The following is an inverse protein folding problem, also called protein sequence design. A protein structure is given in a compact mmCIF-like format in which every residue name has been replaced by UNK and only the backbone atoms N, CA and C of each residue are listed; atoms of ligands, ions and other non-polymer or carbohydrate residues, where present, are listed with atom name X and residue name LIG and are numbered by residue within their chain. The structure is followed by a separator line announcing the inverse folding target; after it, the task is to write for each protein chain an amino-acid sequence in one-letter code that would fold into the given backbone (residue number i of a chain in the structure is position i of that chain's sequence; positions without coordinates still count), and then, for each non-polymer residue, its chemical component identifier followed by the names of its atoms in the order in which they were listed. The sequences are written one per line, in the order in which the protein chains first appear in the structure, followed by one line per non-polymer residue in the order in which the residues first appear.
data_IF_179405987360
#
_entry.id   IF_179405987360
#
_cell.length_a   1.000
_cell.length_b   1.000
_cell.length_c   1.000
_cell.angle_alpha   90.00
_cell.angle_beta   90.00
_cell.angle_gamma   90.00
#
_symmetry.space_group_name_H-M   'P 1'
#
loop_
_entity.id
_entity.type
_entity.pdbx_description
1 polymer ?
#
# COMPACT_ATOMS: atom_id res chain seq x y z
N UNK A 1 -47.67 -7.30 49.07
CA UNK A 1 -47.25 -7.19 48.16
C UNK A 1 -46.43 -6.77 47.71
N UNK A 2 -45.22 -7.37 47.79
CA UNK A 2 -43.70 -7.00 47.67
C UNK A 2 -43.38 -6.27 46.35
N UNK A 3 -42.22 -4.84 46.39
CA UNK A 3 -41.33 -4.47 45.32
C UNK A 3 -40.67 -5.44 44.10
N UNK A 4 -40.99 -4.68 42.98
CA UNK A 4 -40.12 -4.76 41.79
C UNK A 4 -39.13 -3.73 41.59
N UNK A 5 -37.58 -3.92 41.78
CA UNK A 5 -36.66 -3.13 41.85
C UNK A 5 -36.33 -2.47 40.10
N UNK A 6 -35.73 -1.52 39.58
CA UNK A 6 -34.90 -1.28 38.71
C UNK A 6 -33.44 -1.88 38.78
N UNK A 7 -33.49 -2.85 37.42
CA UNK A 7 -32.36 -3.08 37.37
C UNK A 7 -31.98 -2.76 35.87
N UNK A 8 -30.73 -1.82 35.56
CA UNK A 8 -29.52 -2.68 35.35
C UNK A 8 -29.33 -2.70 33.88
N UNK A 9 -28.81 -1.98 32.49
CA UNK A 9 -27.42 -1.46 32.79
C UNK A 9 -26.93 -0.61 31.88
N UNK A 10 -26.29 0.51 32.43
CA UNK A 10 -25.20 1.31 31.39
C UNK A 10 -24.58 0.03 30.45
N UNK A 11 -24.52 -0.06 29.37
CA UNK A 11 -23.60 -0.50 29.26
C UNK A 11 -22.32 0.38 27.70
N UNK A 12 -21.80 1.16 27.85
CA UNK A 12 -21.13 1.70 27.38
C UNK A 12 -20.37 1.67 25.68
N UNK A 13 -20.58 2.71 24.69
CA UNK A 13 -20.19 2.28 23.86
C UNK A 13 -18.91 2.25 23.60
N UNK A 14 -17.68 1.67 24.83
CA UNK A 14 -16.21 1.87 24.85
C UNK A 14 -15.33 0.19 24.08
N UNK A 15 -16.30 -0.78 24.04
CA UNK A 15 -15.75 -2.10 24.04
C UNK A 15 -15.64 -2.67 22.23
N UNK A 16 -16.01 -1.40 21.50
CA UNK A 16 -15.94 -1.94 19.87
C UNK A 16 -14.91 -1.92 19.29
N UNK A 17 -13.66 -1.27 20.04
CA UNK A 17 -12.33 -0.94 19.88
C UNK A 17 -11.21 -1.70 19.48
N UNK A 18 -11.88 -2.98 21.11
CA UNK A 18 -10.84 -3.59 21.36
C UNK A 18 -11.13 -5.26 21.09
N UNK A 19 -12.19 -5.44 20.39
CA UNK A 19 -12.80 -6.74 19.72
C UNK A 19 -11.90 -7.09 18.40
N UNK A 20 -11.72 -5.82 17.82
CA UNK A 20 -11.35 -5.76 16.12
C UNK A 20 -9.96 -6.23 16.15
N UNK A 21 -8.87 -6.13 17.15
CA UNK A 21 -7.33 -6.60 17.24
C UNK A 21 -7.42 -8.21 17.04
N UNK A 22 -7.72 -9.10 17.52
CA UNK A 22 -7.56 -10.59 17.57
C UNK A 22 -7.62 -11.15 16.26
N UNK A 23 -8.85 -10.75 15.87
CA UNK A 23 -9.21 -10.80 14.21
C UNK A 23 -8.27 -10.88 13.06
N UNK A 24 -7.72 -9.67 13.25
CA UNK A 24 -6.89 -8.58 12.53
C UNK A 24 -5.42 -9.43 12.69
N UNK A 25 -5.26 -9.67 14.19
CA UNK A 25 -3.95 -9.86 14.47
C UNK A 25 -3.70 -11.46 13.95
N UNK A 26 -4.38 -11.88 14.09
CA UNK A 26 -4.47 -13.78 13.58
C UNK A 26 -4.38 -13.48 12.68
N UNK A 27 -5.24 -12.88 11.12
CA UNK A 27 -4.64 -12.63 9.92
C UNK A 27 -3.61 -12.17 9.44
N UNK A 28 -2.87 -11.56 10.07
CA UNK A 28 -1.90 -11.08 9.96
C UNK A 28 -0.64 -11.74 10.71
N UNK A 29 -0.96 -12.46 11.74
CA UNK A 29 -0.31 -13.47 12.48
C UNK A 29 -0.15 -14.79 11.21
N UNK A 30 -0.63 -14.80 10.08
CA UNK A 30 -0.51 -16.09 9.72
C UNK A 30 0.70 -17.42 9.21
N UNK A 31 1.08 -17.87 9.30
CA UNK A 31 2.34 -18.16 8.87
C UNK A 31 2.92 -18.19 7.66
N UNK A 32 1.62 -17.94 6.37
CA UNK A 32 2.48 -17.71 4.99
C UNK A 32 1.91 -16.18 4.62
N UNK A 33 1.44 -15.43 5.52
CA UNK A 33 1.56 -14.10 5.14
C UNK A 33 2.87 -13.87 5.87
N UNK A 34 3.52 -14.41 7.33
CA UNK A 34 4.99 -13.85 7.75
C UNK A 34 5.96 -14.08 6.85
N UNK A 35 6.10 -15.45 6.21
CA UNK A 35 7.19 -16.08 5.67
C UNK A 35 6.82 -15.06 4.45
N UNK A 36 6.05 -14.46 3.47
CA UNK A 36 5.94 -13.59 1.90
C UNK A 36 6.67 -12.10 2.88
N UNK A 37 5.88 -11.50 4.25
CA UNK A 37 6.60 -10.54 4.54
C UNK A 37 8.13 -10.50 4.98
N UNK A 38 8.49 -11.83 5.63
CA UNK A 38 9.79 -11.56 5.79
C UNK A 38 10.33 -12.25 4.71
N UNK A 39 9.95 -12.76 3.54
CA UNK A 39 10.76 -12.97 1.83
C UNK A 39 10.91 -11.59 1.72
N UNK A 40 9.97 -10.51 1.31
CA UNK A 40 10.31 -9.04 1.13
C UNK A 40 11.34 -8.55 1.70
N UNK A 41 10.91 -8.52 3.01
CA UNK A 41 12.24 -7.56 3.75
C UNK A 41 13.26 -7.99 3.91
N UNK A 42 13.66 -9.41 3.62
CA UNK A 42 15.29 -10.23 3.55
C UNK A 42 15.54 -10.07 2.38
N UNK A 43 14.75 -10.21 0.82
CA UNK A 43 15.28 -9.34 0.03
C UNK A 43 15.80 -8.22 -0.42
N UNK A 44 14.91 -7.05 0.19
CA UNK A 44 15.06 -5.87 0.49
C UNK A 44 16.32 -5.72 0.89
N UNK A 45 16.69 -6.33 2.14
CA UNK A 45 17.88 -6.24 2.99
C UNK A 45 19.03 -6.74 2.16
N UNK A 46 18.55 -7.56 1.41
CA UNK A 46 19.93 -8.37 0.76
C UNK A 46 20.11 -7.26 -0.61
N UNK A 47 19.41 -6.18 -1.30
CA UNK A 47 19.45 -5.54 -2.49
C UNK A 47 20.21 -4.22 -1.52
N UNK A 48 19.84 -3.57 -0.44
CA UNK A 48 20.34 -3.14 0.08
C UNK A 48 21.80 -3.13 0.63
N UNK A 49 22.40 -4.21 1.14
CA UNK A 49 23.81 -4.83 1.24
C UNK A 49 24.97 -4.57 0.01
N UNK A 50 24.09 -5.85 -1.10
CA UNK A 50 24.40 -5.22 -2.55
C UNK A 50 25.04 -4.06 -2.79
N UNK A 51 24.12 -3.11 -2.39
CA UNK A 51 23.83 -1.41 -2.78
C UNK A 51 25.27 -0.84 -2.23
N UNK A 52 25.53 -0.58 -0.93
CA UNK A 52 26.38 -1.14 0.22
C UNK A 52 28.22 -1.09 -0.89
N UNK A 53 27.93 -2.55 -1.05
CA UNK A 53 29.20 -2.99 -1.44
C UNK A 53 29.35 -2.24 -2.67
N UNK A 54 28.48 -2.05 -3.70
CA UNK A 54 28.87 -1.53 -4.78
C UNK A 54 29.42 0.24 -4.97
N UNK A 55 28.87 0.66 -3.71
CA UNK A 55 29.06 2.27 -3.40
C UNK A 55 30.18 2.17 -3.24
N UNK A 56 30.67 1.58 -1.96
CA UNK A 56 32.35 1.08 -1.66
C UNK A 56 33.54 1.11 -2.24
N UNK A 57 32.75 0.30 -3.49
CA UNK A 57 33.80 -0.25 -4.81
C UNK A 57 33.92 1.30 -5.91
N UNK A 58 32.88 1.82 -6.16
CA UNK A 58 32.55 2.98 -6.54
C UNK A 58 33.27 4.28 -5.91
N UNK A 59 33.06 4.48 -4.64
CA UNK A 59 34.04 5.32 -3.88
C UNK A 59 35.20 4.84 -4.31
N UNK A 60 36.09 4.03 -4.07
CA UNK A 60 37.02 3.74 -4.59
C UNK A 60 37.60 4.53 -6.19
N UNK A 61 36.78 4.23 -7.12
CA UNK A 61 36.96 4.51 -8.05
C UNK A 61 37.07 5.93 -8.61
N UNK A 62 35.96 6.51 -8.27
CA UNK A 62 35.48 8.14 -8.34
C UNK A 62 35.77 8.71 -7.58
N UNK A 63 36.45 8.80 -6.15
CA UNK A 63 35.91 9.41 -5.09
C UNK A 63 35.03 9.59 -4.26
N UNK A 64 34.66 9.56 -2.98
CA UNK A 64 33.45 9.80 -1.99
C UNK A 64 32.63 11.00 -2.30
N UNK A 65 33.42 12.13 -3.05
CA UNK A 65 32.57 13.33 -3.10
C UNK A 65 31.40 12.98 -4.34
N UNK A 66 31.66 12.27 -5.31
CA UNK A 66 31.30 12.07 -6.05
C UNK A 66 29.73 11.05 -6.13
N UNK A 67 30.71 10.18 -5.39
CA UNK A 67 29.50 9.07 -4.88
C UNK A 67 27.90 9.56 -3.82
N UNK A 68 28.63 10.69 -2.76
CA UNK A 68 27.84 11.28 -2.17
C UNK A 68 27.07 11.98 -3.47
N UNK A 69 27.04 13.27 -4.31
CA UNK A 69 26.39 13.71 -5.12
C UNK A 69 25.55 13.11 -5.90
N UNK A 70 26.11 11.78 -6.34
CA UNK A 70 25.24 10.78 -7.58
C UNK A 70 23.77 10.05 -6.03
N UNK A 71 24.33 9.64 -5.12
CA UNK A 71 23.29 9.06 -4.02
C UNK A 71 22.19 9.95 -3.91
N UNK A 72 22.30 11.39 -3.56
CA UNK A 72 21.42 12.38 -3.65
C UNK A 72 21.08 12.63 -4.68
N UNK A 73 21.23 12.90 -6.20
CA UNK A 73 20.63 12.64 -7.10
C UNK A 73 19.30 11.72 -7.23
N UNK A 74 20.23 10.21 -7.01
CA UNK A 74 19.47 9.12 -6.96
C UNK A 74 18.17 8.78 -6.11
N UNK A 75 18.03 9.22 -4.79
CA UNK A 75 17.29 9.62 -3.94
C UNK A 75 16.41 11.00 -3.85
N UNK A 76 16.43 11.96 -4.74
CA UNK A 76 15.63 12.78 -5.22
C UNK A 76 14.66 12.21 -6.55
N UNK A 77 15.90 12.18 -7.38
CA UNK A 77 14.86 11.39 -8.35
C UNK A 77 13.90 10.40 -8.24
N UNK A 78 14.76 8.82 -7.48
CA UNK A 78 13.50 7.81 -7.05
C UNK A 78 12.60 8.70 -6.49
N UNK A 79 12.35 9.15 -5.40
CA UNK A 79 11.20 9.94 -4.24
C UNK A 79 10.02 10.77 -5.68
N UNK A 80 10.70 11.62 -6.75
CA UNK A 80 9.72 12.35 -7.58
C UNK A 80 9.00 11.14 -8.51
N UNK A 81 9.73 9.94 -8.99
CA UNK A 81 9.33 9.40 -9.72
C UNK A 81 8.27 8.40 -8.62
N UNK A 82 8.53 7.68 -7.76
CA UNK A 82 7.47 7.19 -6.91
C UNK A 82 6.10 8.27 -6.45
N UNK A 83 6.42 9.43 -6.26
CA UNK A 83 5.25 10.30 -6.35
C UNK A 83 4.20 10.00 -7.44
N UNK A 84 5.26 10.37 -8.91
CA UNK A 84 4.47 10.63 -10.30
C UNK A 84 3.64 9.50 -10.35
N UNK A 85 4.48 7.98 -9.76
CA UNK A 85 3.35 6.81 -10.24
C UNK A 85 2.96 6.71 -8.96
N UNK A 86 2.65 6.65 -8.04
CA UNK A 86 1.35 7.08 -7.16
C UNK A 86 0.13 7.78 -7.25
N UNK A 87 0.03 9.13 -7.91
CA UNK A 87 -0.22 9.95 -8.31
C UNK A 87 -1.38 8.90 -9.66
N UNK A 88 -0.78 8.80 -10.47
CA UNK A 88 -1.13 8.36 -11.99
C UNK A 88 -1.90 7.21 -11.66
N UNK A 89 -1.52 6.39 -11.19
CA UNK A 89 -2.10 4.90 -10.94
C UNK A 89 -3.32 4.98 -9.68
N UNK A 90 -2.89 5.57 -8.68
CA UNK A 90 -4.15 6.23 -8.13
C UNK A 90 -5.57 6.75 -8.28
N UNK A 91 -4.79 7.95 -9.15
CA UNK A 91 -5.78 8.36 -10.33
C UNK A 91 -7.11 7.41 -10.94
N UNK A 92 -5.63 6.14 -11.68
CA UNK A 92 -7.02 5.68 -12.62
C UNK A 92 -7.72 4.73 -11.77
N UNK A 93 -7.18 4.12 -10.71
CA UNK A 93 -7.56 3.29 -10.06
C UNK A 93 -9.25 4.07 -9.62
N UNK A 94 -9.47 5.10 -9.31
CA UNK A 94 -10.10 6.02 -8.45
C UNK A 94 -11.17 6.44 -9.77
N UNK A 95 -11.03 6.16 -11.23
CA UNK A 95 -11.66 6.73 -11.73
C UNK A 95 -11.98 5.39 -12.18
N UNK A 96 -11.74 4.34 -12.06
CA UNK A 96 -12.25 2.82 -12.88
C UNK A 96 -13.46 2.56 -11.64
N UNK A 97 -13.12 2.90 -10.28
CA UNK A 97 -13.93 2.63 -9.16
C UNK A 97 -15.40 3.19 -9.64
N UNK A 98 -15.21 4.68 -9.59
CA UNK A 98 -16.20 5.93 -10.51
C UNK A 98 -16.40 5.10 -11.54
N UNK A 99 -16.20 4.70 -12.56
CA UNK A 99 -16.75 3.98 -13.69
C UNK A 99 -17.78 2.99 -13.97
N UNK A 100 -17.38 2.54 -12.02
CA UNK A 100 -18.07 0.94 -11.41
C UNK A 100 -17.63 -0.36 -13.00
N UNK A 101 -16.53 -0.22 -13.40
CA UNK A 101 -15.86 -1.08 -14.65
C UNK A 101 -14.84 -2.16 -13.38
N UNK A 102 -15.35 -2.65 -12.92
CA UNK A 102 -13.97 -3.96 -12.56
C UNK A 102 -13.51 -4.48 -13.75
N UNK A 103 -12.13 -4.40 -13.63
CA UNK A 103 -10.90 -4.67 -14.06
C UNK A 103 -10.20 -5.34 -13.04
N UNK A 104 -9.66 -6.42 -12.77
CA UNK A 104 -8.66 -7.41 -11.99
C UNK A 104 -7.21 -6.69 -12.33
N UNK A 105 -6.93 -6.10 -13.80
CA UNK A 105 -5.62 -6.07 -14.27
C UNK A 105 -5.37 -4.79 -13.66
N UNK A 106 -6.31 -3.67 -13.50
CA UNK A 106 -6.03 -2.46 -13.43
C UNK A 106 -5.42 -2.54 -11.53
N UNK A 107 -6.16 -3.11 -11.06
CA UNK A 107 -5.58 -3.94 -9.34
C UNK A 107 -4.10 -4.41 -9.46
N UNK A 108 -3.80 -5.27 -10.06
CA UNK A 108 -2.57 -5.97 -10.22
C UNK A 108 -1.73 -5.07 -10.76
N UNK A 109 -1.69 -3.82 -11.63
CA UNK A 109 -0.82 -3.02 -12.07
C UNK A 109 -0.34 -2.21 -10.79
N UNK A 110 -1.64 -1.63 -10.01
CA UNK A 110 -1.96 -0.99 -9.26
C UNK A 110 -0.72 -1.04 -7.85
N UNK A 111 -0.98 -2.66 -7.45
CA UNK A 111 -0.43 -3.39 -6.57
C UNK A 111 1.31 -3.64 -7.06
N UNK A 112 1.51 -3.58 -8.29
CA UNK A 112 2.76 -3.64 -8.91
C UNK A 112 3.76 -2.73 -8.59
N UNK A 113 3.03 -1.19 -9.37
CA UNK A 113 3.50 -0.35 -9.14
C UNK A 113 3.65 0.15 -7.78
N UNK A 114 2.90 0.03 -6.24
CA UNK A 114 3.27 0.25 -5.06
C UNK A 114 4.30 -0.58 -5.13
N UNK A 115 4.64 -1.89 -5.21
CA UNK A 115 5.18 -2.87 -4.78
C UNK A 115 7.05 -2.21 -5.48
N UNK A 116 7.09 -2.17 -6.45
CA UNK A 116 8.43 -0.99 -7.20
C UNK A 116 8.55 0.28 -6.59
N UNK A 117 7.21 1.04 -5.80
CA UNK A 117 7.60 2.41 -5.18
C UNK A 117 8.19 2.15 -4.00
N UNK A 118 8.05 0.68 -2.93
CA UNK A 118 8.68 0.31 -1.61
C UNK A 118 10.35 -0.21 -2.68
N UNK A 119 10.40 -0.76 -3.65
CA UNK A 119 12.31 -0.79 -4.07
C UNK A 119 12.90 0.98 -4.50
N UNK A 120 11.92 1.77 -4.89
CA UNK A 120 12.81 2.59 -5.45
C UNK A 120 12.88 3.92 -4.25
N UNK A 121 11.82 3.45 -2.78
CA UNK A 121 12.31 4.40 -1.32
C UNK A 121 13.66 4.26 -1.67
N UNK A 122 14.08 3.35 -0.85
CA UNK A 122 15.75 3.47 -1.01
C UNK A 122 16.77 3.70 -1.93
N UNK A 123 17.81 4.28 -1.38
CA UNK A 123 18.69 4.76 -2.14
C UNK A 123 19.91 4.14 -3.22
N UNK A 124 19.30 3.64 -4.11
CA UNK A 124 20.40 2.33 -4.46
C UNK A 124 20.83 2.00 -6.33
N UNK A 125 21.62 1.24 -6.51
CA UNK A 125 22.04 1.63 -8.11
C UNK A 125 20.88 -0.23 -8.73
N UNK A 126 21.01 -1.16 -7.50
CA UNK A 126 20.81 -2.17 -7.69
C UNK A 126 18.92 -2.10 -7.22
N UNK A 127 18.72 -1.70 -6.15
CA UNK A 127 17.46 -1.55 -6.26
C UNK A 127 16.37 -0.59 -6.69
N UNK A 128 16.87 0.27 -7.06
CA UNK A 128 16.65 1.33 -8.19
C UNK A 128 16.40 0.43 -9.14
N UNK A 129 17.28 -0.28 -10.15
CA UNK A 129 16.84 -1.22 -11.04
C UNK A 129 15.66 -2.41 -10.95
N UNK A 130 15.67 -2.63 -9.74
CA UNK A 130 14.74 -4.03 -10.18
C UNK A 130 13.38 -3.22 -9.83
N UNK A 131 13.56 -1.70 -9.39
CA UNK A 131 12.18 -1.43 -8.91
C UNK A 131 11.71 -1.06 -10.54
N UNK A 132 12.73 -0.36 -10.81
CA UNK A 132 11.60 -0.12 -12.45
C UNK A 132 11.84 -1.34 -13.58
N UNK A 133 12.64 -2.36 -13.23
CA UNK A 133 12.29 -3.80 -13.83
C UNK A 133 11.19 -4.03 -13.42
N UNK A 134 10.40 -4.26 -12.39
CA UNK A 134 9.08 -4.64 -11.92
C UNK A 134 8.03 -3.17 -12.20
N UNK A 135 8.92 -2.33 -12.79
CA UNK A 135 7.67 -1.43 -13.36
C UNK A 135 6.91 -1.57 -14.64
N UNK A 136 8.40 -2.13 -15.88
CA UNK A 136 7.91 -3.02 -16.76
C UNK A 136 6.53 -3.23 -17.15
N UNK A 137 5.47 -3.22 -18.06
CA UNK A 137 4.13 -3.78 -18.05
C UNK A 137 4.36 -5.28 -17.91
N UNK A 138 4.96 -5.87 -18.61
CA UNK A 138 5.05 -7.46 -18.50
C UNK A 138 6.24 -8.22 -17.24
N UNK A 139 6.69 -7.35 -16.62
CA UNK A 139 6.76 -7.53 -15.46
C UNK A 139 6.11 -7.24 -13.94
N UNK A 140 5.40 -6.42 -14.14
CA UNK A 140 4.32 -5.66 -13.17
C UNK A 140 3.08 -7.07 -13.37
N UNK A 141 2.50 -7.31 -14.54
CA UNK A 141 1.48 -8.20 -14.28
C UNK A 141 1.54 -9.86 -13.97
N UNK A 142 3.31 -10.25 -14.12
CA UNK A 142 3.59 -10.98 -13.38
C UNK A 142 4.03 -11.17 -11.99
N UNK A 143 4.26 -9.75 -11.39
CA UNK A 143 4.45 -9.81 -9.62
C UNK A 143 3.48 -9.51 -9.34
N UNK A 144 2.41 -8.78 -10.01
CA UNK A 144 1.30 -8.21 -9.17
C UNK A 144 0.22 -9.83 -8.80
N UNK A 145 0.35 -10.76 -10.08
CA UNK A 145 -0.13 -11.64 -10.27
C UNK A 145 0.22 -12.84 -8.93
N UNK A 146 1.64 -12.78 -9.21
CA UNK A 146 2.44 -13.59 -8.11
C UNK A 146 1.66 -12.99 -6.78
N UNK A 147 1.78 -11.47 -6.75
CA UNK A 147 1.93 -10.84 -5.04
C UNK A 147 0.30 -11.33 -4.53
N UNK A 148 -0.74 -11.03 -5.88
CA UNK A 148 -2.14 -11.76 -5.54
C UNK A 148 -2.26 -12.95 -4.75
N UNK A 149 -1.57 -13.87 -5.61
CA UNK A 149 -1.68 -15.42 -5.12
C UNK A 149 -0.87 -15.62 -3.40
N UNK A 150 0.02 -14.75 -3.43
CA UNK A 150 0.48 -15.14 -2.43
C UNK A 150 0.03 -14.20 -1.23
N UNK A 151 -0.80 -12.95 -1.18
CA UNK A 151 -1.48 -12.40 -0.26
C UNK A 151 -2.79 -12.57 -0.13
N UNK A 152 -3.18 -14.01 -1.09
CA UNK A 152 -4.49 -14.44 -0.86
C UNK A 152 -5.73 -13.44 -1.20
N UNK A 153 -5.31 -12.35 -1.17
CA UNK A 153 -6.40 -11.02 -1.45
C UNK A 153 -7.27 -11.67 -2.69
N UNK A 154 -8.70 -11.11 -2.49
CA UNK A 154 -9.55 -10.85 -3.01
C UNK A 154 -10.16 -9.66 -3.89
N UNK A 155 -9.39 -10.00 -5.03
CA UNK A 155 -9.28 -8.36 -5.79
C UNK A 155 -10.98 -7.52 -5.75
N UNK A 156 -11.87 -9.05 -5.95
CA UNK A 156 -13.45 -8.68 -5.71
C UNK A 156 -13.63 -7.82 -4.54
N UNK A 157 -13.55 -8.40 -3.48
CA UNK A 157 -13.71 -7.80 -1.90
C UNK A 157 -12.91 -6.27 -2.11
N UNK A 158 -11.69 -6.55 -2.57
CA UNK A 158 -11.35 -4.83 -2.38
C UNK A 158 -11.87 -4.26 -2.91
N UNK A 159 -12.20 -4.11 -4.14
CA UNK A 159 -13.36 -3.60 -5.21
C UNK A 159 -14.75 -2.93 -4.69
N UNK A 160 -15.04 -4.14 -3.52
CA UNK A 160 -16.18 -3.66 -2.97
C UNK A 160 -15.93 -2.93 -1.48
N UNK A 161 -15.15 -2.85 -1.11
CA UNK A 161 -14.90 -2.34 0.49
C UNK A 161 -14.31 -0.77 -0.59
N UNK A 162 -13.37 -0.45 -1.74
CA UNK A 162 -13.21 1.31 -2.21
C UNK A 162 -14.75 1.74 -2.57
N UNK A 163 -15.56 0.88 -3.34
CA UNK A 163 -16.78 0.96 -3.90
C UNK A 163 -18.01 1.66 -2.67
N UNK A 164 -17.72 0.99 -1.44
CA UNK A 164 -18.76 1.45 -0.18
C UNK A 164 -18.56 2.60 0.04
N UNK A 165 -16.92 2.69 0.37
CA UNK A 165 -16.83 4.19 0.44
C UNK A 165 -17.24 5.28 -0.04
N UNK A 166 -16.56 5.18 -0.96
CA UNK A 166 -17.08 5.97 -2.42
C UNK A 166 -18.81 6.71 -2.57
N UNK A 167 -19.78 5.76 -2.20
CA UNK A 167 -21.02 5.59 -1.81
C UNK A 167 -21.66 6.47 -0.57
N UNK A 168 -20.62 6.25 0.48
CA UNK A 168 -20.77 6.65 1.77
C UNK A 168 -20.40 8.33 1.85
N UNK A 169 -19.42 8.28 1.18
CA UNK A 169 -18.68 9.73 0.85
C UNK A 169 -19.55 10.64 0.10
N UNK A 170 -20.14 10.21 -0.96
CA UNK A 170 -21.59 10.72 -1.88
C UNK A 170 -22.64 10.79 -0.65
N UNK A 171 -22.86 10.29 -0.42
CA UNK A 171 -24.32 10.24 0.66
C UNK A 171 -23.92 11.21 1.96
N UNK A 172 -22.68 11.62 2.49
CA UNK A 172 -22.35 12.52 3.51
C UNK A 172 -22.06 13.92 2.94
N UNK A 173 -21.86 13.64 1.60
CA UNK A 173 -21.91 14.99 0.83
C UNK A 173 -23.33 15.56 0.80
N UNK A 174 -24.04 14.89 -0.05
CA UNK A 174 -25.43 14.95 -0.43
C UNK A 174 -26.32 15.50 1.16
N UNK A 175 -25.99 14.76 2.52
CA UNK A 175 -26.75 14.64 3.97
C UNK A 175 -25.92 16.39 4.21
N UNK A 176 -24.58 17.15 4.00
CA UNK A 176 -23.89 18.25 4.58
C UNK A 176 -24.29 19.23 3.41
N UNK A 177 -25.18 19.30 2.33
CA UNK A 177 -25.43 20.40 1.09
C UNK A 177 -27.04 20.38 1.62
N UNK A 178 -27.65 19.24 2.39
CA UNK A 178 -28.68 19.95 2.59
C UNK A 178 -29.55 20.72 3.54
N UNK A 179 -28.63 20.96 4.74
CA UNK A 179 -28.72 21.91 5.87
C UNK A 179 -28.10 23.19 5.17
N UNK A 180 -27.91 23.62 4.39
CA UNK A 180 -27.68 24.79 3.68
C UNK A 180 -28.88 25.68 2.98
N UNK A 181 -29.60 24.95 2.49
CA UNK A 181 -31.16 25.35 2.58
C UNK A 181 -32.50 24.96 3.18
N UNK A 182 -32.25 25.63 4.42
CA UNK A 182 -33.44 25.97 5.20
C UNK A 182 -33.47 27.42 5.17
N UNK A 183 -34.43 28.18 4.64
CA UNK A 183 -34.84 29.32 4.83
C UNK A 183 -35.68 29.89 6.28
#
# INVERSE_FOLDING_TARGET
MPLKTPSSCGESPVYFGVMLNYRLLNIVLNSQFIRVYLGILGGLGFAVLLDVVLFIQLSYLVGPWLVMALLALTAGGNLLVAFKIADFYGGRLMDSVNGGVYSEEYFVNYAAALFAGIFLVPPGLVNTLIGYVILLPPVSRFAGSRMAKYLGVNWSKAYEYLRLNTIMDTEAVLNKGDFTRIP
#
